data_IF_100121904712
#
_entry.id   IF_100121904712
#
_cell.length_a   1.000
_cell.length_b   1.000
_cell.length_c   1.000
_cell.angle_alpha   90.00
_cell.angle_beta   90.00
_cell.angle_gamma   90.00
#
_symmetry.space_group_name_H-M   'P 1'
#
loop_
_entity.id
_entity.type
_entity.pdbx_description
1 polymer ?
#
# COMPACT_ATOMS: atom_id res chain seq x y z
N UNK A 1 1.29 -21.75 -5.37
CA UNK A 1 0.23 -22.37 -4.41
C UNK A 1 -1.06 -21.79 -5.38
N UNK A 2 -2.15 -22.29 -5.99
CA UNK A 2 -3.21 -21.50 -5.85
C UNK A 2 -4.16 -21.43 -5.05
N UNK A 3 -5.32 -20.60 -4.91
CA UNK A 3 -6.03 -20.12 -4.23
C UNK A 3 -6.55 -21.24 -3.70
N UNK A 4 -6.91 -21.99 -4.14
CA UNK A 4 -7.65 -23.65 -3.93
C UNK A 4 -6.66 -24.28 -2.75
N UNK A 5 -5.47 -24.02 -2.91
CA UNK A 5 -4.48 -24.52 -2.22
C UNK A 5 -4.76 -24.33 -0.33
N UNK A 6 -4.90 -23.43 -0.31
CA UNK A 6 -5.22 -22.30 0.80
C UNK A 6 -6.06 -22.65 1.55
N UNK A 7 -7.50 -23.26 1.21
CA UNK A 7 -8.44 -23.90 1.56
C UNK A 7 -8.33 -25.26 1.87
N UNK A 8 -7.35 -25.85 1.67
CA UNK A 8 -7.45 -27.40 2.32
C UNK A 8 -6.80 -27.89 3.43
N UNK A 9 -5.76 -26.86 4.08
CA UNK A 9 -4.98 -27.13 4.84
C UNK A 9 -5.42 -26.97 6.18
N UNK A 10 -6.76 -26.16 6.59
CA UNK A 10 -7.29 -25.72 7.18
C UNK A 10 -8.37 -27.05 8.34
N UNK A 11 -7.83 -28.32 8.04
CA UNK A 11 -8.70 -29.14 9.05
C UNK A 11 -8.22 -29.41 10.23
N UNK A 12 -8.62 -29.52 11.12
CA UNK A 12 -8.46 -29.80 12.80
C UNK A 12 -6.92 -29.79 13.27
N UNK A 13 -7.33 -29.14 14.58
CA UNK A 13 -7.58 -29.91 15.76
C UNK A 13 -7.06 -28.48 16.86
N UNK A 14 -8.40 -28.96 17.63
CA UNK A 14 -8.18 -28.63 19.12
C UNK A 14 -8.95 -26.86 19.49
N UNK A 15 -9.92 -26.88 20.04
CA UNK A 15 -10.59 -25.91 20.83
C UNK A 15 -11.36 -25.15 20.25
N UNK A 16 -11.50 -24.61 19.23
CA UNK A 16 -12.29 -22.99 18.41
C UNK A 16 -13.45 -23.51 18.48
N UNK A 17 -14.24 -22.83 19.12
CA UNK A 17 -15.63 -22.45 19.22
C UNK A 17 -15.82 -22.11 17.69
N UNK A 18 -16.40 -23.36 16.82
CA UNK A 18 -16.44 -23.27 15.89
C UNK A 18 -18.01 -22.33 15.44
N UNK A 19 -18.33 -20.67 14.59
CA UNK A 19 -19.95 -20.53 14.33
C UNK A 19 -20.56 -21.76 13.66
N UNK A 20 -21.77 -21.93 14.02
CA UNK A 20 -22.65 -22.96 13.48
C UNK A 20 -22.90 -22.25 11.95
N UNK A 21 -22.95 -23.45 11.48
CA UNK A 21 -23.00 -23.57 9.64
C UNK A 21 -23.90 -22.41 9.15
N UNK A 22 -23.41 -21.45 8.28
CA UNK A 22 -24.65 -20.18 7.71
C UNK A 22 -24.66 -19.04 8.73
N UNK A 23 -23.89 -18.40 8.52
CA UNK A 23 -24.14 -17.12 9.61
C UNK A 23 -24.81 -16.42 8.34
N UNK A 24 -26.40 -16.01 9.34
CA UNK A 24 -27.49 -15.36 7.96
C UNK A 24 -27.08 -13.89 8.66
N UNK A 25 -26.43 -13.07 9.84
CA UNK A 25 -26.16 -11.81 9.86
C UNK A 25 -25.28 -11.44 9.10
N UNK A 26 -25.03 -9.71 9.26
CA UNK A 26 -23.93 -9.29 8.83
C UNK A 26 -22.48 -9.66 9.54
N UNK A 27 -21.12 -10.13 9.22
CA UNK A 27 -20.13 -10.06 9.62
C UNK A 27 -19.39 -8.83 10.16
N UNK A 28 -19.86 -8.99 11.42
CA UNK A 28 -19.15 -7.57 12.36
C UNK A 28 -17.44 -7.88 12.26
N UNK A 29 -17.08 -6.50 11.72
CA UNK A 29 -15.58 -6.47 11.90
C UNK A 29 -15.25 -5.30 12.22
N UNK A 30 -13.67 -5.58 12.95
CA UNK A 30 -13.03 -4.55 13.27
C UNK A 30 -11.93 -4.35 13.06
N UNK A 31 -11.92 -3.29 12.49
CA UNK A 31 -10.16 -2.80 11.52
C UNK A 31 -9.35 -1.91 12.61
N UNK A 32 -8.45 -2.51 13.09
CA UNK A 32 -7.65 -1.43 13.44
C UNK A 32 -6.34 -1.03 12.92
N UNK A 33 -6.16 0.23 12.72
CA UNK A 33 -4.58 1.08 12.03
C UNK A 33 -4.29 2.03 13.46
N UNK A 34 -2.99 2.43 12.88
CA UNK A 34 -2.61 3.58 14.17
C UNK A 34 -2.88 4.98 13.80
N UNK A 35 -3.15 5.46 12.82
CA UNK A 35 -3.90 6.87 12.72
C UNK A 35 -4.29 7.11 11.04
N UNK A 36 -4.80 7.76 10.87
CA UNK A 36 -5.21 8.40 9.36
C UNK A 36 -4.52 9.26 8.39
N UNK A 37 -3.03 9.44 8.57
CA UNK A 37 -2.42 10.08 8.07
C UNK A 37 -1.83 9.68 6.85
N UNK A 38 -1.52 10.25 5.87
CA UNK A 38 -1.66 9.84 3.79
C UNK A 38 -0.11 8.88 4.24
N UNK A 39 -0.49 7.54 3.81
CA UNK A 39 0.23 6.63 4.05
C UNK A 39 -0.36 5.38 2.76
N UNK A 40 0.79 4.59 2.23
CA UNK A 40 0.06 3.32 2.08
C UNK A 40 -0.97 2.66 2.37
N UNK A 41 -0.26 2.01 3.76
CA UNK A 41 -1.60 1.33 4.68
C UNK A 41 -2.84 1.94 4.87
N UNK A 42 -2.80 3.10 5.45
CA UNK A 42 -3.78 4.20 5.78
C UNK A 42 -4.73 4.25 4.52
N UNK A 43 -4.20 4.29 3.12
CA UNK A 43 -4.93 4.97 2.48
C UNK A 43 -5.73 3.41 1.70
N UNK A 44 -4.85 2.08 1.63
CA UNK A 44 -5.66 0.72 1.46
C UNK A 44 -6.80 0.45 2.14
N UNK A 45 -6.65 0.77 4.25
CA UNK A 45 -7.56 0.79 4.75
C UNK A 45 -9.00 1.79 4.65
N UNK A 46 -8.18 2.94 4.38
CA UNK A 46 -9.47 3.85 3.82
C UNK A 46 -10.46 3.06 2.26
N UNK A 47 -9.72 2.67 1.55
CA UNK A 47 -10.17 2.19 0.43
C UNK A 47 -10.96 0.92 0.56
N UNK A 48 -10.69 0.18 1.48
CA UNK A 48 -11.43 -0.87 1.66
C UNK A 48 -12.32 -0.68 3.16
N UNK A 49 -12.31 0.11 3.41
CA UNK A 49 -13.35 0.95 4.54
C UNK A 49 -14.25 1.72 3.93
N UNK A 50 -14.15 2.17 2.91
CA UNK A 50 -15.38 2.83 1.69
C UNK A 50 -16.39 2.03 0.35
N UNK A 51 -15.14 0.45 0.23
CA UNK A 51 -15.74 -0.16 -0.77
C UNK A 51 -16.66 -1.33 0.06
N UNK A 52 -16.44 -1.79 1.35
CA UNK A 52 -17.14 -2.53 1.73
C UNK A 52 -18.33 -2.77 1.92
N UNK A 53 -19.36 -4.28 1.58
CA UNK A 53 -20.28 -4.10 1.29
C UNK A 53 -21.15 -3.85 3.06
N UNK A 54 -22.02 -2.57 3.27
CA UNK A 54 -22.46 -2.70 4.32
C UNK A 54 -23.78 -3.58 4.51
N UNK A 55 -24.59 -4.26 3.19
CA UNK A 55 -25.64 -4.82 3.53
C UNK A 55 -24.73 -6.53 4.41
N UNK A 56 -23.75 -6.70 3.83
CA UNK A 56 -23.19 -7.80 4.22
C UNK A 56 -22.07 -8.07 5.56
N UNK A 57 -21.29 -6.15 6.05
CA UNK A 57 -20.65 -6.34 6.68
C UNK A 57 -21.20 -5.36 7.44
N UNK A 58 -20.41 -5.45 8.94
CA UNK A 58 -20.53 -4.48 9.67
C UNK A 58 -19.48 -3.57 10.33
N UNK A 59 -19.08 -2.49 9.97
CA UNK A 59 -17.60 -2.11 10.12
C UNK A 59 -17.15 -1.43 11.33
N UNK A 60 -16.76 -1.80 12.34
CA UNK A 60 -15.97 -0.63 13.09
C UNK A 60 -14.65 -0.32 12.76
N UNK A 61 -14.04 0.98 12.62
CA UNK A 61 -12.58 1.22 12.62
C UNK A 61 -11.90 2.02 13.81
N UNK A 62 -11.17 1.26 14.32
CA UNK A 62 -10.59 1.37 15.41
C UNK A 62 -8.72 2.32 14.87
N UNK A 63 -8.44 2.99 16.19
CA UNK A 63 -7.41 3.53 15.87
C UNK A 63 -6.61 3.63 17.28
N UNK A 64 -5.11 4.27 16.78
CA UNK A 64 -4.38 4.55 18.05
C UNK A 64 -4.47 5.60 17.87
N UNK A 65 -4.60 6.80 17.37
CA UNK A 65 -4.64 8.00 17.51
C UNK A 65 -6.02 8.56 16.00
N UNK A 66 -6.42 9.19 16.42
CA UNK A 66 -7.46 9.44 15.58
C UNK A 66 -6.93 11.13 14.96
N UNK A 67 -6.09 11.29 14.09
CA UNK A 67 -5.39 11.93 13.59
C UNK A 67 -4.83 11.29 12.05
N UNK A 68 -5.15 12.79 11.59
CA UNK A 68 -4.51 12.71 9.69
C UNK A 68 -5.45 12.76 8.83
N UNK A 69 -4.73 13.13 7.52
CA UNK A 69 -5.61 13.45 6.91
C UNK A 69 -7.31 12.73 5.95
N UNK A 70 -7.16 11.74 5.80
CA UNK A 70 -7.40 10.57 5.69
C UNK A 70 -8.80 10.27 6.06
N UNK A 71 -8.84 10.99 7.67
CA UNK A 71 -9.95 10.95 8.13
C UNK A 71 -10.66 12.01 7.87
N UNK A 72 -10.86 12.77 6.47
CA UNK A 72 -11.98 13.71 6.64
C UNK A 72 -12.72 13.05 5.38
N UNK A 73 -11.87 12.17 4.36
CA UNK A 73 -12.60 11.20 3.56
C UNK A 73 -13.37 10.44 3.87
N UNK A 74 -13.38 9.57 5.04
CA UNK A 74 -14.09 8.68 5.93
C UNK A 74 -15.27 9.68 6.87
N UNK A 75 -14.81 10.59 7.42
CA UNK A 75 -15.78 11.69 8.00
C UNK A 75 -17.45 11.56 7.46
N UNK A 76 -16.93 12.37 5.92
CA UNK A 76 -18.26 12.64 5.11
C UNK A 76 -19.07 11.49 4.00
N UNK A 77 -18.61 10.22 4.34
CA UNK A 77 -19.43 9.31 3.89
C UNK A 77 -19.53 8.11 4.63
N UNK A 78 -18.55 7.85 5.79
CA UNK A 78 -19.10 6.77 6.88
C UNK A 78 -20.17 7.28 8.06
N UNK A 79 -20.45 6.62 8.47
CA UNK A 79 -21.14 6.95 9.87
C UNK A 79 -21.02 5.45 10.69
N UNK A 80 -19.72 5.08 11.12
CA UNK A 80 -19.23 3.98 11.73
C UNK A 80 -18.73 3.95 13.02
N UNK A 81 -18.65 3.28 14.21
CA UNK A 81 -17.85 3.16 15.44
C UNK A 81 -16.55 3.60 14.98
N UNK A 82 -16.06 4.67 15.91
CA UNK A 82 -14.66 4.90 15.84
C UNK A 82 -13.83 4.83 17.24
N UNK A 83 -13.80 3.44 17.64
CA UNK A 83 -13.00 3.61 19.16
C UNK A 83 -11.32 4.23 18.60
N UNK A 84 -11.43 5.02 19.88
CA UNK A 84 -9.30 5.39 19.73
C UNK A 84 -9.25 4.55 20.98
N UNK A 85 -7.89 3.84 21.01
CA UNK A 85 -7.51 3.15 22.12
C UNK A 85 -6.02 3.84 21.76
N UNK A 86 -5.63 4.95 22.37
CA UNK A 86 -4.26 5.64 22.70
C UNK A 86 -3.18 4.86 23.57
N UNK A 87 -2.41 4.73 22.71
CA UNK A 87 -1.25 4.24 23.20
C UNK A 87 0.00 4.42 23.37
N UNK A 88 0.28 5.05 24.36
CA UNK A 88 1.87 5.76 24.78
C UNK A 88 3.12 4.59 24.43
N UNK A 89 3.02 3.39 25.45
CA UNK A 89 4.13 2.90 25.26
C UNK A 89 3.48 1.26 25.43
N UNK A 90 3.73 0.67 25.36
CA UNK A 90 3.31 -0.82 25.60
C UNK A 90 3.91 -1.82 26.64
N UNK A 91 4.39 -1.38 27.31
CA UNK A 91 4.38 -1.85 29.28
C UNK A 91 4.04 -0.63 29.84
N UNK A 92 2.87 0.10 29.89
CA UNK A 92 2.48 1.21 30.61
C UNK A 92 0.97 0.59 31.28
N UNK A 93 0.52 0.95 32.58
CA UNK A 93 -0.72 0.85 33.22
C UNK A 93 -1.85 1.31 32.27
N UNK A 94 -1.68 2.77 31.04
CA UNK A 94 -2.25 2.94 30.09
C UNK A 94 -2.24 1.79 29.08
N UNK A 95 -1.72 1.28 28.64
CA UNK A 95 -1.85 -0.02 27.92
C UNK A 95 -2.92 -0.99 28.28
N UNK A 96 -2.50 -1.61 29.12
CA UNK A 96 -3.29 -2.38 30.20
C UNK A 96 -4.68 -2.16 30.33
N UNK A 97 -4.90 -0.98 30.78
CA UNK A 97 -6.19 0.10 30.58
C UNK A 97 -7.26 -0.43 29.23
N UNK A 98 -6.34 0.35 28.27
CA UNK A 98 -6.78 -0.01 26.62
C UNK A 98 -6.91 -1.18 26.55
N UNK A 99 -6.68 -2.20 26.80
CA UNK A 99 -5.74 -3.88 26.54
C UNK A 99 -7.51 -4.19 26.76
N UNK A 100 -8.12 -3.82 28.50
CA UNK A 100 -9.60 -4.41 28.82
C UNK A 100 -10.50 -3.61 28.09
N UNK A 101 -10.54 -2.55 28.02
CA UNK A 101 -11.39 -1.72 26.95
C UNK A 101 -11.22 -2.17 25.72
N UNK A 102 -10.86 -2.53 24.98
CA UNK A 102 -10.31 -2.71 23.75
C UNK A 102 -11.25 -4.34 23.81
N UNK A 103 -10.71 -5.17 24.60
CA UNK A 103 -11.08 -6.50 25.02
C UNK A 103 -12.74 -6.68 25.49
N UNK A 104 -13.45 -5.66 25.92
CA UNK A 104 -14.81 -5.62 26.33
C UNK A 104 -15.11 -4.91 24.72
N UNK A 105 -15.03 -3.61 24.39
CA UNK A 105 -15.37 -3.86 23.14
C UNK A 105 -15.57 -4.76 22.32
N UNK A 106 -14.60 -5.31 21.98
CA UNK A 106 -15.00 -6.87 21.22
C UNK A 106 -16.05 -7.58 21.39
N UNK A 107 -16.11 -7.89 22.72
CA UNK A 107 -17.49 -8.88 23.56
C UNK A 107 -18.69 -8.15 23.44
N UNK A 108 -18.85 -6.65 23.76
CA UNK A 108 -19.68 -6.57 23.75
C UNK A 108 -20.64 -5.67 22.74
N UNK A 109 -19.74 -5.46 21.23
CA UNK A 109 -20.38 -5.21 20.05
C UNK A 109 -20.27 -7.21 19.50
N UNK A 110 -20.26 -7.97 19.87
CA UNK A 110 -20.10 -9.18 19.23
C UNK A 110 -18.89 -9.07 18.24
N UNK A 111 -17.95 -8.81 17.98
CA UNK A 111 -16.85 -8.63 16.91
C UNK A 111 -16.67 -9.96 16.37
N UNK A 112 -16.86 -10.53 14.87
CA UNK A 112 -16.41 -11.59 14.37
C UNK A 112 -15.31 -11.38 14.22
N UNK A 113 -14.53 -10.91 13.33
CA UNK A 113 -13.17 -10.70 12.63
C UNK A 113 -12.48 -9.31 13.16
N UNK A 114 -11.58 -9.65 13.95
CA UNK A 114 -10.41 -8.40 14.46
C UNK A 114 -9.30 -8.55 13.34
N UNK A 115 -9.18 -7.17 12.88
CA UNK A 115 -8.62 -6.90 11.20
C UNK A 115 -7.55 -6.18 11.59
N UNK A 116 -6.24 -6.22 11.82
CA UNK A 116 -4.82 -4.95 12.74
C UNK A 116 -3.96 -5.09 11.16
N UNK A 117 -3.47 -3.65 11.32
CA UNK A 117 -2.78 -3.04 10.01
C UNK A 117 -1.44 -2.51 11.14
N UNK A 118 -0.56 -3.39 10.30
CA UNK A 118 0.98 -2.67 10.87
C UNK A 118 1.59 -3.17 12.48
N UNK A 119 3.24 -2.95 12.39
CA UNK A 119 3.20 -3.79 13.80
C UNK A 119 2.57 -3.19 14.60
N UNK A 120 2.70 -1.77 15.18
CA UNK A 120 1.71 -1.65 16.88
C UNK A 120 0.34 -2.12 16.56
N UNK A 121 -0.08 -1.85 15.94
CA UNK A 121 -1.60 -2.48 15.90
C UNK A 121 -1.56 -3.67 15.98
N UNK A 122 -1.11 -4.51 15.29
CA UNK A 122 -0.73 -5.98 15.52
C UNK A 122 0.02 -6.92 16.49
N UNK A 123 1.03 -5.91 17.14
CA UNK A 123 1.52 -6.23 18.67
C UNK A 123 0.46 -5.80 19.96
N UNK A 124 -0.80 -5.02 19.59
CA UNK A 124 -1.19 -4.73 20.89
C UNK A 124 -2.30 -5.32 20.82
N UNK A 125 -3.61 -5.58 19.08
CA UNK A 125 -4.97 -5.84 19.74
C UNK A 125 -4.74 -7.32 19.01
N UNK A 126 -3.78 -7.90 18.58
CA UNK A 126 -3.76 -9.39 18.36
C UNK A 126 -3.97 -10.21 19.91
N UNK A 127 -2.99 -10.13 20.13
CA UNK A 127 -3.24 -10.90 21.98
C UNK A 127 -4.49 -10.47 22.37
N UNK A 128 -5.02 -9.05 22.31
CA UNK A 128 -5.64 -8.76 23.12
C UNK A 128 -7.27 -9.43 22.40
N UNK A 129 -7.57 -9.88 21.09
CA UNK A 129 -8.30 -10.16 20.36
C UNK A 129 -8.48 -11.56 20.73
N UNK A 130 -7.44 -12.16 20.37
CA UNK A 130 -7.35 -13.57 21.14
C UNK A 130 -7.92 -13.98 22.55
N UNK A 131 -7.66 -13.01 23.47
CA UNK A 131 -8.14 -13.50 24.90
C UNK A 131 -9.01 -12.44 25.09
N UNK A 132 -10.05 -12.12 23.82
CA UNK A 132 -10.80 -11.37 24.13
C UNK A 132 -11.94 -12.78 23.84
N UNK A 133 -12.21 -13.38 23.05
CA UNK A 133 -12.31 -14.38 22.29
C UNK A 133 -12.83 -14.71 20.95
N UNK A 134 -11.98 -13.02 20.31
CA UNK A 134 -12.30 -12.97 18.78
C UNK A 134 -12.53 -14.17 18.19
N UNK A 135 -13.40 -14.65 17.25
CA UNK A 135 -13.75 -15.82 16.39
C UNK A 135 -12.56 -15.86 15.70
N UNK A 136 -12.18 -14.34 14.71
CA UNK A 136 -11.33 -14.33 13.71
C UNK A 136 -10.31 -13.68 13.68
N UNK A 137 -8.89 -13.73 13.92
CA UNK A 137 -8.14 -12.69 14.06
C UNK A 137 -6.94 -12.62 12.92
N UNK A 138 -7.00 -11.27 12.30
CA UNK A 138 -6.55 -11.14 10.83
C UNK A 138 -4.49 -10.44 11.04
N UNK A 139 -3.79 -10.48 11.32
CA UNK A 139 -2.39 -9.76 11.09
C UNK A 139 -1.96 -9.22 10.13
N UNK A 140 -2.30 -7.72 9.24
CA UNK A 140 -1.53 -7.14 8.29
C UNK A 140 -0.09 -7.09 8.07
N UNK A 141 0.93 -7.68 7.69
CA UNK A 141 2.04 -6.78 7.56
C UNK A 141 2.31 -6.57 6.27
N UNK A 142 2.57 -5.84 5.95
CA UNK A 142 2.50 -4.33 4.43
C UNK A 142 4.26 -4.12 4.47
N UNK A 143 5.34 -4.64 4.48
CA UNK A 143 6.62 -3.96 4.52
C UNK A 143 7.34 -5.36 4.37
N UNK A 144 9.02 -5.54 3.81
CA UNK A 144 9.64 -6.78 4.63
C UNK A 144 10.36 -6.72 5.62
N UNK A 145 10.15 -5.42 6.91
CA UNK A 145 10.55 -5.53 7.76
C UNK A 145 11.87 -5.17 7.60
N UNK A 146 12.50 -4.36 6.75
CA UNK A 146 13.80 -4.02 6.93
C UNK A 146 14.29 -3.56 7.68
N UNK A 147 13.61 -2.31 8.41
CA UNK A 147 13.61 -0.90 9.17
C UNK A 147 13.35 -1.49 10.90
N UNK A 148 13.16 -2.88 10.56
CA UNK A 148 12.48 -3.81 12.12
C UNK A 148 13.95 -3.69 12.75
N UNK A 149 14.16 -4.26 14.40
CA UNK A 149 15.43 -4.08 14.85
C UNK A 149 15.20 -5.75 14.54
N UNK A 150 15.92 -6.47 15.25
CA UNK A 150 15.35 -8.30 15.77
C UNK A 150 14.71 -8.82 16.37
N UNK A 151 14.22 -7.51 17.61
CA UNK A 151 13.88 -8.12 18.77
C UNK A 151 12.21 -7.81 17.97
N UNK A 152 12.18 -6.69 17.61
CA UNK A 152 11.01 -6.40 16.88
C UNK A 152 10.22 -7.23 15.87
N UNK A 153 11.51 -8.05 15.07
CA UNK A 153 11.23 -9.09 14.12
C UNK A 153 10.52 -10.08 14.57
N UNK A 154 10.81 -10.92 16.08
CA UNK A 154 10.67 -11.89 16.71
C UNK A 154 9.63 -11.51 17.27
N UNK A 155 9.21 -10.44 18.16
CA UNK A 155 7.82 -9.86 18.15
C UNK A 155 6.63 -10.00 17.84
N UNK A 156 7.49 -9.06 16.55
CA UNK A 156 5.87 -9.46 15.44
C UNK A 156 5.61 -11.21 15.03
N UNK A 157 6.39 -11.87 14.54
CA UNK A 157 6.30 -13.61 14.47
C UNK A 157 5.92 -13.85 15.40
N UNK A 158 6.17 -14.01 16.58
CA UNK A 158 5.60 -14.85 18.02
C UNK A 158 3.73 -13.99 17.83
N UNK A 159 3.66 -12.58 17.57
CA UNK A 159 1.69 -12.13 18.02
C UNK A 159 1.43 -12.89 16.99
N UNK A 160 1.86 -12.78 15.85
CA UNK A 160 1.45 -13.55 13.94
C UNK A 160 0.88 -14.57 13.95
N UNK A 161 1.93 -15.57 14.59
CA UNK A 161 1.76 -16.61 14.92
C UNK A 161 -0.03 -16.66 15.75
N UNK A 162 -0.18 -15.68 16.87
CA UNK A 162 -1.80 -16.11 17.33
C UNK A 162 -2.67 -15.70 16.21
N UNK A 163 -2.46 -15.13 15.33
CA UNK A 163 -3.44 -15.18 14.26
C UNK A 163 -3.78 -16.22 13.27
N UNK A 164 -5.01 -16.20 12.70
CA UNK A 164 -5.82 -17.38 11.87
C UNK A 164 -5.27 -16.95 10.50
N UNK A 165 -4.80 -15.90 9.52
CA UNK A 165 -4.44 -14.86 8.98
C UNK A 165 -3.03 -13.95 8.97
N UNK A 166 -2.10 -14.33 8.41
CA UNK A 166 -1.55 -12.79 8.51
C UNK A 166 -1.63 -12.75 6.83
N UNK A 167 -2.14 -11.40 7.05
CA UNK A 167 -2.53 -11.06 4.99
C UNK A 167 -1.16 -9.97 5.07
N UNK A 168 -0.56 -10.02 3.66
CA UNK A 168 0.34 -9.51 3.21
C UNK A 168 -0.10 -9.02 1.85
N UNK A 169 0.82 -8.02 1.37
CA UNK A 169 0.11 -7.05 0.03
C UNK A 169 1.37 -7.58 -1.02
N UNK A 170 2.04 -8.37 -0.53
CA UNK A 170 2.75 -8.43 -2.26
C UNK A 170 3.15 -10.77 -2.21
N UNK A 171 3.86 -11.15 -2.88
CA UNK A 171 4.13 -12.30 -2.42
C UNK A 171 5.37 -12.32 -2.40
N UNK A 172 6.45 -11.17 -3.00
CA UNK A 172 7.54 -11.36 -1.91
C UNK A 172 7.77 -10.98 -0.65
N UNK A 173 6.71 -10.54 0.04
CA UNK A 173 6.49 -10.49 1.55
C UNK A 173 6.56 -11.44 2.19
N UNK A 174 5.37 -12.50 1.30
CA UNK A 174 5.24 -13.64 1.77
C UNK A 174 6.32 -14.43 1.77
N UNK A 175 7.13 -14.63 0.84
CA UNK A 175 8.69 -15.57 0.44
C UNK A 175 9.27 -15.01 1.66
N UNK A 176 9.59 -13.65 1.80
CA UNK A 176 10.27 -12.93 3.06
C UNK A 176 9.76 -14.12 4.48
N UNK A 177 8.39 -13.90 4.27
CA UNK A 177 8.08 -13.77 6.06
C UNK A 177 8.34 -15.23 5.80
N UNK A 178 7.71 -16.01 4.95
CA UNK A 178 8.42 -18.24 4.89
C UNK A 178 9.85 -18.41 5.08
N UNK A 179 10.68 -17.42 4.80
CA UNK A 179 12.47 -17.51 5.21
C UNK A 179 12.63 -17.09 6.53
N UNK A 180 11.71 -16.04 6.84
CA UNK A 180 11.54 -15.93 8.12
C UNK A 180 11.25 -17.14 9.27
N UNK A 181 10.63 -18.05 8.57
CA UNK A 181 9.85 -19.26 9.51
C UNK A 181 8.75 -18.97 9.73
N UNK A 182 7.58 -18.09 9.26
CA UNK A 182 6.33 -17.89 8.94
C UNK A 182 5.27 -19.22 8.81
N UNK A 183 4.56 -19.79 8.88
CA UNK A 183 3.62 -20.62 8.64
C UNK A 183 3.44 -20.19 7.01
N UNK A 184 3.68 -21.22 6.23
CA UNK A 184 2.94 -20.49 4.99
C UNK A 184 1.49 -20.75 4.68
N UNK A 185 0.81 -21.69 5.03
CA UNK A 185 -0.72 -22.19 5.32
C UNK A 185 -1.50 -21.24 6.15
N UNK A 186 -0.86 -19.91 6.29
CA UNK A 186 -1.19 -19.33 7.55
C UNK A 186 -1.18 -17.64 6.64
N UNK A 187 -0.44 -17.38 5.51
CA UNK A 187 -0.48 -16.02 4.52
C UNK A 187 -1.16 -16.42 3.67
N UNK A 188 -2.54 -14.82 3.61
CA UNK A 188 -2.57 -14.96 2.34
C UNK A 188 -2.35 -13.43 1.70
N UNK A 189 -2.42 -13.41 0.10
CA UNK A 189 -1.71 -12.11 -0.45
C UNK A 189 -2.94 -11.67 -1.08
N UNK A 190 -3.16 -10.35 -0.95
CA UNK A 190 -4.07 -9.52 -0.94
C UNK A 190 -3.23 -8.23 -1.85
N UNK A 191 -3.08 -7.85 -3.25
CA UNK A 191 -2.37 -6.63 -3.64
C UNK A 191 -3.14 -5.37 -3.34
N UNK A 192 -2.30 -4.67 -2.94
CA UNK A 192 -2.79 -3.04 -2.71
C UNK A 192 -3.38 -2.83 -3.93
N UNK A 193 -4.45 -1.82 -3.86
CA UNK A 193 -5.04 -1.11 -4.75
C UNK A 193 -5.01 -0.09 -5.20
N UNK A 194 -5.32 0.70 -6.34
CA UNK A 194 -5.50 2.38 -6.48
C UNK A 194 -6.72 2.12 -7.77
N UNK A 195 -7.75 3.40 -7.04
CA UNK A 195 -8.79 3.93 -7.67
C UNK A 195 -7.93 4.57 -9.06
N UNK A 196 -8.74 4.09 -10.36
CA UNK A 196 -8.74 5.06 -11.75
C UNK A 196 -8.01 6.53 -11.61
N UNK A 197 -7.07 7.42 -11.38
CA UNK A 197 -7.12 8.47 -12.12
C UNK A 197 -8.11 9.12 -13.08
N UNK A 198 -8.56 10.13 -11.85
CA UNK A 198 -9.87 11.00 -13.01
C UNK A 198 -9.40 11.89 -14.30
N UNK A 199 -8.89 11.20 -14.94
CA UNK A 199 -7.97 11.20 -15.98
C UNK A 199 -8.58 12.83 -16.65
N UNK A 200 -10.07 13.10 -16.64
CA UNK A 200 -10.44 14.48 -16.49
C UNK A 200 -10.00 15.53 -15.81
N UNK A 201 -8.99 15.47 -15.72
CA UNK A 201 -8.29 16.46 -14.51
C UNK A 201 -8.54 18.18 -15.03
N UNK A 202 -8.94 18.87 -14.73
CA UNK A 202 -9.65 20.35 -15.25
C UNK A 202 -8.24 20.66 -15.66
N UNK A 203 -8.04 21.25 -16.98
CA UNK A 203 -7.07 21.94 -17.62
C UNK A 203 -7.24 23.30 -17.13
N UNK A 204 -7.62 23.75 -15.98
CA UNK A 204 -7.96 24.86 -15.79
C UNK A 204 -7.35 25.76 -14.86
N UNK A 205 -6.27 24.61 -14.35
CA UNK A 205 -5.02 25.27 -13.64
C UNK A 205 -3.72 25.42 -14.32
N UNK A 206 -2.90 26.56 -13.84
CA UNK A 206 -1.52 26.54 -14.12
C UNK A 206 -0.63 25.22 -14.03
N UNK A 207 -0.15 24.61 -15.59
CA UNK A 207 0.49 23.69 -15.50
C UNK A 207 1.73 23.43 -14.39
N UNK A 208 2.21 22.19 -13.75
CA UNK A 208 3.35 22.11 -13.34
C UNK A 208 4.56 22.84 -13.48
N UNK A 209 4.65 23.00 -15.29
CA UNK A 209 5.40 23.83 -15.34
C UNK A 209 5.59 25.65 -15.00
N UNK A 210 4.67 25.89 -15.35
CA UNK A 210 4.08 27.11 -14.86
C UNK A 210 3.91 27.49 -13.39
N UNK A 211 4.01 26.65 -12.81
CA UNK A 211 3.52 26.70 -11.15
C UNK A 211 5.08 26.49 -10.09
N UNK A 212 6.21 25.93 -11.10
CA UNK A 212 7.38 26.16 -10.81
C UNK A 212 8.46 26.65 -11.73
N UNK A 213 7.71 27.53 -12.79
CA UNK A 213 8.59 28.72 -13.82
C UNK A 213 9.68 27.77 -14.53
N UNK A 214 9.39 26.66 -14.85
CA UNK A 214 10.32 26.05 -16.09
C UNK A 214 9.40 26.44 -17.30
N UNK A 215 10.45 26.04 -18.60
CA UNK A 215 10.29 25.84 -20.12
C UNK A 215 9.10 25.39 -19.93
N UNK A 216 7.87 25.54 -21.07
CA UNK A 216 6.91 24.72 -21.32
C UNK A 216 7.22 23.58 -21.82
N UNK A 217 8.31 23.22 -22.38
CA UNK A 217 8.56 22.09 -23.08
C UNK A 217 9.37 21.27 -22.22
N UNK A 218 10.23 21.56 -21.31
CA UNK A 218 11.12 20.83 -20.20
C UNK A 218 10.15 19.32 -19.46
N UNK A 219 11.67 18.45 -20.33
CA UNK A 219 10.95 17.25 -19.37
C UNK A 219 11.24 16.91 -17.97
N UNK A 220 9.56 16.52 -17.62
CA UNK A 220 9.60 17.03 -15.95
C UNK A 220 9.47 15.14 -15.66
N UNK A 221 10.71 14.81 -14.95
CA UNK A 221 10.85 13.64 -13.81
C UNK A 221 10.19 13.63 -12.48
N UNK A 222 9.05 12.94 -11.88
CA UNK A 222 8.23 12.86 -10.44
C UNK A 222 9.30 11.64 -9.76
N UNK A 223 9.18 11.80 -8.88
CA UNK A 223 9.77 10.37 -7.73
C UNK A 223 8.69 11.17 -6.66
N UNK A 224 7.43 10.14 -6.15
CA UNK A 224 6.73 10.37 -5.29
C UNK A 224 6.71 9.58 -4.14
N UNK A 225 7.47 9.70 -3.10
CA UNK A 225 7.89 9.16 -2.14
C UNK A 225 7.54 10.22 -0.40
N UNK A 226 8.27 9.34 0.67
CA UNK A 226 8.09 9.72 1.74
C UNK A 226 10.10 9.93 1.75
N UNK A 227 9.98 10.80 2.57
CA UNK A 227 11.63 11.13 2.19
C UNK A 227 12.46 10.17 3.62
N UNK A 228 13.20 9.25 3.32
CA UNK A 228 13.59 8.04 3.64
C UNK A 228 14.54 7.33 3.35
N UNK A 229 15.69 6.82 3.65
CA UNK A 229 16.64 6.24 3.49
C UNK A 229 16.30 5.18 2.44
N UNK A 230 15.01 4.18 2.42
CA UNK A 230 14.52 3.23 2.21
C UNK A 230 14.00 3.47 0.16
N UNK A 231 13.79 4.89 0.48
CA UNK A 231 13.72 4.90 -0.70
C UNK A 231 14.89 5.52 -1.61
N UNK A 232 15.75 5.35 -1.45
CA UNK A 232 16.76 5.13 -2.28
C UNK A 232 16.95 7.07 -3.29
N UNK A 233 16.27 8.01 -2.66
CA UNK A 233 16.34 9.34 -3.45
C UNK A 233 17.81 9.93 -3.64
N UNK A 234 18.92 9.75 -2.58
CA UNK A 234 19.52 10.11 -3.14
C UNK A 234 20.45 8.88 -4.52
N UNK A 235 20.15 8.07 -4.71
CA UNK A 235 20.59 7.28 -6.06
C UNK A 235 19.86 8.33 -7.23
N UNK A 236 18.66 8.36 -6.88
CA UNK A 236 17.81 8.99 -7.81
C UNK A 236 18.68 10.39 -8.32
N UNK A 237 19.27 11.54 -7.26
CA UNK A 237 19.14 12.59 -7.43
C UNK A 237 21.19 12.59 -8.22
N UNK A 238 21.71 11.37 -8.14
CA UNK A 238 23.05 10.88 -8.82
C UNK A 238 22.60 10.58 -10.54
N UNK A 239 21.30 10.26 -10.55
CA UNK A 239 20.86 9.95 -11.80
C UNK A 239 20.56 10.97 -12.78
N UNK A 240 19.56 11.88 -11.99
CA UNK A 240 19.63 13.23 -12.26
C UNK A 240 20.46 14.00 -12.63
N UNK A 241 21.74 14.06 -12.16
CA UNK A 241 23.08 14.66 -13.00
C UNK A 241 23.23 14.19 -14.12
N UNK A 242 23.46 13.03 -14.22
CA UNK A 242 23.75 12.37 -15.22
C UNK A 242 23.08 12.79 -16.70
N UNK A 243 21.88 12.51 -16.30
CA UNK A 243 20.25 12.98 -16.71
C UNK A 243 20.55 14.54 -17.76
N UNK A 244 20.72 15.00 -16.19
CA UNK A 244 20.70 16.65 -16.93
C UNK A 244 22.16 17.13 -17.53
N UNK A 245 23.14 16.32 -17.66
CA UNK A 245 24.31 16.69 -18.59
C UNK A 245 23.76 16.39 -19.87
N UNK A 246 22.75 14.80 -20.03
CA UNK A 246 22.82 15.33 -21.65
C UNK A 246 21.39 16.07 -22.44
N UNK A 247 20.61 15.73 -21.00
CA UNK A 247 19.22 16.50 -21.25
C UNK A 247 18.78 17.97 -20.40
N UNK A 248 19.88 19.32 -21.04
CA UNK A 248 19.89 20.41 -19.84
C UNK A 248 18.66 20.98 -19.64
N UNK A 249 17.74 20.53 -20.59
CA UNK A 249 16.44 20.85 -20.09
C UNK A 249 15.55 20.45 -18.88
N UNK A 250 15.89 19.04 -18.77
CA UNK A 250 15.48 18.09 -17.94
C UNK A 250 15.09 18.80 -16.55
N UNK A 251 13.62 18.58 -15.85
CA UNK A 251 13.65 19.04 -14.21
C UNK A 251 13.00 17.98 -13.48
N UNK A 252 13.23 17.97 -12.44
CA UNK A 252 12.89 17.32 -11.48
C UNK A 252 12.54 17.75 -10.20
N UNK A 253 11.28 16.78 -9.80
CA UNK A 253 10.06 16.70 -8.55
C UNK A 253 10.10 15.51 -7.52
N UNK A 254 10.61 16.26 -6.56
CA UNK A 254 10.28 15.21 -5.17
C UNK A 254 9.52 15.62 -4.58
N UNK A 255 8.46 14.99 -4.62
CA UNK A 255 7.27 15.18 -4.04
C UNK A 255 7.09 14.13 -2.79
N UNK A 256 7.00 14.95 -1.58
CA UNK A 256 6.77 14.25 -0.11
C UNK A 256 7.31 14.74 0.76
N UNK A 257 7.03 14.40 2.07
CA UNK A 257 8.02 15.06 3.26
C UNK A 257 8.67 13.83 3.70
N UNK A 258 10.04 13.87 4.71
CA UNK A 258 10.80 13.18 5.62
C UNK A 258 11.56 13.44 6.35
N UNK A 259 12.28 12.57 6.96
CA UNK A 259 13.18 13.34 8.17
C UNK A 259 14.93 13.30 7.77
N UNK A 260 14.67 13.59 5.96
CA UNK A 260 16.44 13.55 5.47
C UNK A 260 15.92 14.18 4.71
N UNK A 261 14.75 14.87 4.46
CA UNK A 261 14.54 16.19 3.58
C UNK A 261 15.46 17.04 3.13
N UNK A 262 16.33 17.75 4.27
CA UNK A 262 17.58 18.48 4.00
C UNK A 262 18.44 18.06 3.84
N UNK A 263 18.80 16.66 4.23
CA UNK A 263 20.21 15.94 3.94
C UNK A 263 19.81 15.54 2.01
N UNK A 264 18.78 15.34 1.86
CA UNK A 264 18.45 15.52 0.45
C UNK A 264 18.81 16.81 -0.08
N UNK A 265 18.33 17.82 0.23
CA UNK A 265 18.66 18.98 -0.76
C UNK A 265 20.16 19.60 -0.46
N UNK A 266 20.85 19.25 0.51
CA UNK A 266 22.21 19.54 0.59
C UNK A 266 22.98 18.89 -0.39
N UNK A 267 22.47 17.59 -0.85
CA UNK A 267 22.93 16.34 -1.60
C UNK A 267 22.83 17.03 -2.93
N UNK A 268 21.27 17.29 -3.69
CA UNK A 268 21.09 18.08 -4.48
C UNK A 268 22.00 19.08 -5.00
N UNK A 269 22.68 20.11 -4.40
CA UNK A 269 23.11 21.30 -4.26
C UNK A 269 24.81 21.42 -4.43
N UNK A 270 24.90 20.48 -3.80
CA UNK A 270 26.56 19.65 -4.02
C UNK A 270 26.42 19.34 -5.47
N UNK A 271 25.71 18.22 -5.67
CA UNK A 271 25.60 17.91 -7.01
C UNK A 271 25.63 18.66 -8.42
N UNK A 272 25.31 20.16 -7.92
CA UNK A 272 24.97 21.10 -8.77
C UNK A 272 23.52 20.74 -9.39
N UNK A 273 22.43 20.64 -8.50
CA UNK A 273 20.74 20.14 -9.03
C UNK A 273 20.08 21.38 -8.76
N UNK A 274 20.30 22.39 -7.99
CA UNK A 274 19.89 23.64 -6.92
C UNK A 274 18.54 24.41 -7.75
N UNK A 275 18.82 24.50 -9.25
CA UNK A 275 18.21 25.03 -10.67
C UNK A 275 17.32 24.00 -10.40
N UNK A 276 17.72 22.75 -10.88
CA UNK A 276 17.13 21.50 -11.82
C UNK A 276 15.92 21.07 -10.83
N UNK A 277 16.09 20.93 -9.29
CA UNK A 277 15.34 19.83 -8.53
C UNK A 277 14.73 20.03 -7.53
N UNK A 278 13.63 20.06 -7.56
CA UNK A 278 12.19 21.12 -6.42
C UNK A 278 11.85 19.81 -5.59
N UNK A 279 12.12 20.27 -4.42
CA UNK A 279 11.46 19.72 -3.36
C UNK A 279 10.31 20.51 -3.19
N UNK A 280 8.79 19.87 -3.21
CA UNK A 280 7.55 20.39 -2.84
C UNK A 280 6.86 19.95 -1.78
N UNK A 281 7.78 19.44 -0.63
CA UNK A 281 7.08 18.42 0.61
C UNK A 281 6.07 17.89 0.10
N UNK A 282 5.22 17.43 1.19
CA UNK A 282 3.64 17.29 0.90
C UNK A 282 3.03 17.71 0.28
N UNK A 283 1.90 16.79 -0.98
CA UNK A 283 0.97 17.68 -1.98
C UNK A 283 -0.36 16.73 -1.91
N UNK A 284 -1.72 17.15 -2.01
CA UNK A 284 -2.80 16.84 -1.92
C UNK A 284 -3.42 16.58 -3.55
N UNK A 285 -2.31 17.43 -4.08
CA UNK A 285 -2.67 17.33 -5.85
C UNK A 285 -1.90 16.46 -6.88
N UNK A 286 -1.30 15.31 -5.95
CA UNK A 286 -0.33 14.31 -7.18
C UNK A 286 -0.90 13.89 -8.20
N UNK A 287 -1.88 13.25 -8.08
CA UNK A 287 -2.87 13.08 -9.29
C UNK A 287 -2.85 13.82 -10.46
N UNK A 288 -2.67 15.25 -10.74
CA UNK A 288 -2.79 16.35 -11.42
C UNK A 288 -1.15 16.56 -11.65
N UNK A 289 -0.26 16.36 -10.19
CA UNK A 289 1.04 16.00 -11.12
C UNK A 289 1.48 15.35 -11.53
N UNK A 290 1.24 13.96 -11.60
CA UNK A 290 1.76 12.80 -12.28
C UNK A 290 1.44 12.58 -13.72
N UNK A 291 -0.25 13.87 -14.05
CA UNK A 291 -0.66 13.38 -15.54
C UNK A 291 0.08 14.86 -16.24
N UNK A 292 1.04 15.32 -15.50
CA UNK A 292 1.67 16.51 -16.34
C UNK A 292 3.36 16.05 -16.61
N UNK A 293 3.48 15.01 -15.90
CA UNK A 293 5.15 14.43 -15.95
C UNK A 293 5.08 13.42 -17.34
N UNK A 294 6.59 13.41 -17.15
CA UNK A 294 6.87 12.52 -18.98
C UNK A 294 7.44 11.11 -17.81
N UNK A 295 7.98 11.34 -16.97
CA UNK A 295 8.34 9.86 -16.48
C UNK A 295 8.02 10.13 -14.27
N UNK A 296 7.82 8.76 -14.28
CA UNK A 296 7.79 8.66 -12.99
C UNK A 296 8.73 8.03 -12.30
N UNK A 297 9.47 8.02 -11.27
CA UNK A 297 10.63 7.35 -10.89
C UNK A 297 10.52 6.85 -9.47
N UNK A 298 10.70 5.57 -9.28
CA UNK A 298 10.62 4.78 -7.76
C UNK A 298 11.95 3.97 -7.53
N UNK A 299 13.06 4.97 -6.92
CA UNK A 299 14.54 4.75 -6.36
C UNK A 299 14.72 3.76 -5.59
N UNK A 300 13.56 3.00 -5.12
CA UNK A 300 13.44 2.32 -3.62
C UNK A 300 14.59 1.31 -3.21
N UNK A 301 14.87 1.18 -2.14
CA UNK A 301 16.09 -0.15 -1.76
C UNK A 301 15.11 -1.04 -1.21
N UNK A 302 14.02 -0.99 -0.63
CA UNK A 302 12.88 -1.93 -0.09
C UNK A 302 11.37 -1.20 0.02
N UNK A 303 10.76 -2.45 -0.94
CA UNK A 303 9.40 -2.04 -1.15
C UNK A 303 8.53 -3.31 -0.61
N UNK A 304 6.98 -2.77 0.05
CA UNK A 304 6.24 -4.11 -0.15
C UNK A 304 5.94 -4.16 -1.25
N UNK A 305 4.48 -3.17 -1.56
CA UNK A 305 3.98 -3.08 -2.59
C UNK A 305 3.54 -1.62 -2.84
N UNK A 306 4.32 -1.11 -3.67
CA UNK A 306 4.44 0.81 -3.86
C UNK A 306 2.87 1.34 -4.24
N UNK A 307 2.14 2.15 -3.23
CA UNK A 307 1.22 2.46 -3.82
C UNK A 307 1.74 3.71 -4.90
N UNK A 308 2.55 4.62 -4.59
CA UNK A 308 3.49 5.53 -5.73
C UNK A 308 3.33 5.09 -6.97
N UNK A 309 4.04 3.77 -7.35
CA UNK A 309 3.74 3.13 -8.43
C UNK A 309 2.67 3.21 -9.22
N UNK A 310 1.81 2.16 -8.09
CA UNK A 310 0.05 2.14 -8.78
C UNK A 310 -0.44 3.39 -9.01
N UNK A 311 -0.23 4.38 -8.20
CA UNK A 311 -0.58 5.82 -8.34
C UNK A 311 -0.24 6.28 -10.35
N UNK A 312 1.27 6.43 -10.05
CA UNK A 312 1.92 6.48 -11.18
C UNK A 312 1.17 5.94 -12.42
N UNK A 313 1.47 4.75 -12.71
CA UNK A 313 1.00 3.94 -13.93
C UNK A 313 -0.72 4.20 -14.07
N UNK A 314 -2.02 4.42 -13.21
CA UNK A 314 -2.66 4.43 -12.97
C UNK A 314 -3.12 6.23 -13.51
N UNK A 315 -2.07 7.01 -13.56
CA UNK A 315 -2.10 8.23 -14.02
C UNK A 315 -2.02 8.28 -15.47
N UNK A 316 -1.06 7.39 -15.99
CA UNK A 316 -1.07 7.13 -17.82
C UNK A 316 0.55 8.08 -17.74
N UNK A 317 1.57 7.70 -16.58
CA UNK A 317 2.91 7.93 -16.56
C UNK A 317 3.51 6.93 -16.75
N UNK A 318 4.92 6.91 -17.97
CA UNK A 318 5.47 5.90 -17.49
C UNK A 318 6.36 5.67 -16.68
N UNK A 319 6.72 4.53 -16.21
CA UNK A 319 7.26 4.12 -14.61
C UNK A 319 8.91 3.70 -14.69
N UNK A 320 9.62 4.00 -13.94
CA UNK A 320 10.95 3.41 -13.68
C UNK A 320 10.93 2.80 -12.48
N UNK A 321 10.94 1.65 -12.16
CA UNK A 321 11.35 1.60 -10.63
C UNK A 321 12.83 0.46 -10.34
N UNK A 322 13.00 0.39 -8.89
CA UNK A 322 14.10 -0.65 -8.80
C UNK A 322 13.57 -2.07 -8.45
N UNK A 323 14.28 -3.01 -8.94
CA UNK A 323 13.97 -4.76 -8.93
C UNK A 323 14.06 -5.03 -7.79
N UNK A 324 12.85 -4.62 -6.33
CA UNK A 324 12.99 -4.86 -4.94
C UNK A 324 11.51 -4.97 -4.28
N UNK A 325 11.12 -5.94 -3.51
CA UNK A 325 10.24 -6.26 -3.07
C UNK A 325 8.81 -6.54 -3.73
N UNK A 326 7.91 -6.31 -3.87
CA UNK A 326 6.49 -5.93 -4.91
C UNK A 326 6.92 -5.39 -6.25
N UNK A 327 7.90 -4.66 -6.55
CA UNK A 327 7.73 -3.87 -7.70
C UNK A 327 7.80 -4.62 -8.89
N UNK A 328 8.42 -5.75 -8.86
CA UNK A 328 8.42 -7.10 -10.21
C UNK A 328 7.30 -7.31 -10.24
N UNK A 329 6.20 -7.58 -9.16
CA UNK A 329 4.81 -7.94 -9.56
C UNK A 329 3.69 -6.97 -9.80
N UNK A 330 4.05 -5.25 -9.84
CA UNK A 330 3.79 -4.77 -10.21
C UNK A 330 3.84 -3.82 -12.03
N UNK A 331 5.44 -3.51 -12.29
CA UNK A 331 5.53 -3.49 -13.67
C UNK A 331 6.08 -4.77 -14.18
N UNK A 332 5.71 -5.36 -15.42
CA UNK A 332 6.38 -5.90 -16.70
C UNK A 332 7.66 -5.19 -16.98
N UNK A 333 8.72 -5.54 -16.91
CA UNK A 333 9.94 -4.96 -17.68
C UNK A 333 10.21 -5.26 -18.79
N UNK A 334 10.65 -4.16 -19.47
CA UNK A 334 10.05 -3.99 -21.23
C UNK A 334 8.73 -3.75 -21.28
N UNK A 335 7.72 -3.56 -20.99
CA UNK A 335 6.35 -4.01 -21.28
C UNK A 335 5.69 -2.80 -20.56
N UNK A 336 5.59 -2.90 -19.46
CA UNK A 336 4.55 -1.50 -18.71
C UNK A 336 5.27 -0.83 -18.00
N UNK A 337 6.71 -0.52 -18.06
CA UNK A 337 7.73 0.57 -17.57
C UNK A 337 8.74 -0.69 -17.75
N UNK A 338 10.07 0.18 -16.53
CA UNK A 338 11.52 -0.29 -16.63
C UNK A 338 11.80 -0.93 -15.24
N UNK A 339 12.33 -1.76 -15.37
CA UNK A 339 13.43 -2.21 -14.01
C UNK A 339 14.95 -2.35 -13.99
N UNK A 340 15.06 -1.46 -12.45
CA UNK A 340 16.58 -1.37 -12.91
C UNK A 340 16.89 -2.16 -11.36
N UNK A 341 18.51 -2.18 -11.26
CA UNK A 341 19.14 -2.38 -9.79
C UNK A 341 18.79 -1.30 -8.91
N UNK A 342 18.60 -1.71 -7.47
CA UNK A 342 18.93 -0.72 -6.89
C UNK A 342 20.17 -0.62 -6.21
N UNK A 343 20.20 0.99 -5.91
CA UNK A 343 21.71 1.34 -5.91
C UNK A 343 22.59 1.36 -7.21
N UNK A 344 21.71 1.65 -8.23
CA UNK A 344 22.94 1.75 -9.39
C UNK A 344 22.26 3.23 -10.60
N UNK A 345 22.74 4.14 -9.73
CA UNK A 345 22.41 5.30 -10.56
C UNK A 345 23.11 5.60 -12.45
N UNK A 346 23.79 4.99 -12.37
CA UNK A 346 23.52 4.57 -14.13
C UNK A 346 23.21 4.10 -14.46
N UNK A 347 22.53 2.66 -14.46
CA UNK A 347 21.20 2.10 -14.89
C UNK A 347 19.79 2.82 -15.15
N UNK A 348 19.76 3.52 -13.79
CA UNK A 348 18.73 4.62 -13.70
C UNK A 348 18.30 5.29 -14.65
N UNK A 349 19.98 6.24 -14.36
CA UNK A 349 20.04 7.44 -15.87
C UNK A 349 19.73 6.93 -16.79
N UNK A 350 20.38 6.03 -17.29
CA UNK A 350 19.83 5.25 -18.85
C UNK A 350 18.55 4.80 -19.41
N UNK A 351 17.98 4.51 -18.12
CA UNK A 351 16.53 4.16 -18.18
C UNK A 351 15.93 5.48 -18.62
N UNK A 352 16.27 6.35 -17.65
CA UNK A 352 15.46 7.40 -17.76
C UNK A 352 15.65 8.30 -19.19
N UNK A 353 16.96 8.13 -19.51
CA UNK A 353 17.15 8.49 -20.95
C UNK A 353 16.60 7.96 -21.72
N UNK A 354 17.07 6.55 -21.77
CA UNK A 354 15.56 5.53 -23.06
C UNK A 354 14.37 6.19 -23.01
N UNK A 355 13.67 6.61 -21.70
CA UNK A 355 12.24 6.98 -22.04
C UNK A 355 11.87 8.57 -22.26
N UNK A 356 12.89 9.17 -22.08
CA UNK A 356 12.69 10.78 -22.55
C UNK A 356 13.28 10.70 -23.71
N UNK A 357 14.01 9.74 -24.37
CA UNK A 357 14.45 10.51 -25.73
C UNK A 357 13.51 9.55 -27.00
N UNK A 358 12.79 8.36 -25.96
CA UNK A 358 11.93 7.67 -27.38
C UNK A 358 10.86 7.79 -26.36
N UNK A 359 9.82 8.99 -26.95
CA UNK A 359 8.33 9.53 -26.41
C UNK A 359 7.44 8.22 -27.33
N UNK A 360 7.70 7.73 -28.43
CA UNK A 360 6.88 6.62 -28.42
C UNK A 360 6.96 5.07 -28.12
N UNK A 361 8.10 5.50 -27.58
CA UNK A 361 8.19 3.98 -26.40
C UNK A 361 7.60 3.99 -25.01
N UNK A 362 8.28 5.40 -24.08
CA UNK A 362 7.13 6.02 -23.26
C UNK A 362 5.55 5.41 -23.30
N UNK A 363 4.76 6.29 -24.38
CA UNK A 363 3.64 5.82 -24.31
C UNK A 363 3.48 4.66 -24.50
N UNK A 364 3.92 3.75 -25.14
CA UNK A 364 3.66 2.57 -25.28
C UNK A 364 3.66 1.76 -23.46
N UNK A 365 4.75 1.95 -23.07
CA UNK A 365 4.63 1.43 -21.70
C UNK A 365 3.32 2.26 -20.49
N UNK A 366 3.76 3.32 -21.08
CA UNK A 366 2.74 3.82 -20.02
C UNK A 366 0.45 3.60 -20.20
N UNK A 367 0.43 3.01 -21.72
CA UNK A 367 -0.64 2.35 -21.82
C UNK A 367 -0.51 1.29 -21.34
N UNK A 368 0.10 0.01 -21.29
CA UNK A 368 0.06 -1.11 -20.85
C UNK A 368 0.38 -1.10 -19.51
N UNK A 369 0.83 -0.10 -18.95
CA UNK A 369 0.64 0.24 -17.51
C UNK A 369 -0.63 0.51 -16.87
N UNK A 370 -1.20 0.91 -17.43
CA UNK A 370 -2.38 1.74 -17.44
C UNK A 370 -3.69 0.92 -17.19
N UNK A 371 -3.09 -0.15 -18.29
CA UNK A 371 -4.42 -1.47 -18.93
C UNK A 371 -4.02 -2.13 -17.70
N UNK A 372 -2.67 -2.25 -16.50
CA UNK A 372 -2.33 -3.49 -15.70
C UNK A 372 -2.92 -3.37 -14.80
N UNK A 373 -3.08 -1.58 -14.52
CA UNK A 373 -3.86 -1.22 -13.25
C UNK A 373 -5.41 -1.45 -13.21
N UNK A 374 -6.26 -1.24 -14.38
CA UNK A 374 -7.15 -1.74 -14.45
C UNK A 374 -7.55 -3.36 -13.99
N UNK A 375 -6.89 -3.80 -14.93
CA UNK A 375 -7.15 -5.34 -14.67
C UNK A 375 -6.61 -5.92 -13.81
N UNK A 376 -5.34 -5.21 -12.57
CA UNK A 376 -4.92 -6.03 -11.34
C UNK A 376 -5.21 -5.51 -10.30
N UNK A 377 -5.29 -4.63 -9.97
CA UNK A 377 -4.89 -3.57 -9.17
C UNK A 377 -6.29 -2.64 -8.99
N UNK A 378 -6.96 -2.79 -9.23
CA UNK A 378 -8.53 -1.72 -9.05
C UNK A 378 -9.00 -1.97 -7.54
N UNK A 379 -9.61 -0.96 -6.74
CA UNK A 379 -10.16 -0.89 -5.22
C UNK A 379 -11.31 -2.08 -5.58
N UNK A 380 -12.47 -2.33 -6.33
CA UNK A 380 -12.93 -3.16 -6.44
C UNK A 380 -12.61 -4.35 -6.27
N UNK A 381 -11.79 -4.91 -7.06
CA UNK A 381 -11.10 -6.34 -7.27
C UNK A 381 -10.62 -6.33 -5.72
N UNK A 382 -10.06 -5.74 -5.31
CA UNK A 382 -9.00 -5.84 -4.07
C UNK A 382 -10.12 -5.81 -2.97
N UNK A 383 -11.20 -5.21 -3.04
CA UNK A 383 -12.18 -5.29 -1.76
C UNK A 383 -12.95 -6.40 -1.84
N UNK A 384 -13.32 -6.90 -3.21
CA UNK A 384 -14.16 -8.55 -2.97
C UNK A 384 -13.35 -9.18 -2.32
N UNK A 385 -11.93 -9.56 -2.64
CA UNK A 385 -10.84 -10.29 -2.05
C UNK A 385 -10.97 -10.20 -0.75
N UNK A 386 -10.86 -8.99 -0.31
CA UNK A 386 -10.63 -8.65 1.42
C UNK A 386 -12.46 -9.05 1.95
N UNK A 387 -13.53 -9.21 1.11
CA UNK A 387 -14.80 -9.73 1.61
C UNK A 387 -14.66 -11.00 1.08
N UNK A 388 -14.43 -11.74 0.70
CA UNK A 388 -13.80 -13.13 0.56
C UNK A 388 -12.79 -13.80 1.28
N UNK A 389 -12.11 -13.54 1.05
CA UNK A 389 -11.36 -13.96 2.88
C UNK A 389 -12.00 -13.54 4.33
N UNK A 390 -12.63 -12.74 4.47
CA UNK A 390 -13.75 -12.08 5.64
C UNK A 390 -14.65 -13.90 5.59
N UNK A 391 -15.01 -13.89 4.65
CA UNK A 391 -16.47 -14.72 4.71
C UNK A 391 -15.63 -16.35 4.90
N UNK A 392 -14.72 -16.61 4.10
CA UNK A 392 -14.04 -17.84 4.10
C UNK A 392 -12.96 -18.90 5.19
N UNK A 393 -12.93 -17.35 6.28
CA UNK A 393 -12.23 -17.87 7.51
C UNK A 393 -13.77 -17.92 8.79
N UNK A 394 -14.69 -17.10 8.33
CA UNK A 394 -15.69 -17.12 9.03
C UNK A 394 -16.59 -18.36 9.20
N UNK A 395 -16.85 -18.61 8.10
CA UNK A 395 -17.71 -19.89 6.90
C UNK A 395 -17.16 -20.64 7.03
N UNK A 396 -15.83 -21.12 7.57
CA UNK A 396 -14.85 -22.23 7.27
C UNK A 396 -14.80 -22.67 5.62
N UNK A 397 -14.78 -24.47 5.60
CA UNK A 397 -14.82 -24.79 4.82
C UNK A 397 -16.49 -25.35 3.88
N UNK A 398 -17.14 -24.47 4.71
CA UNK A 398 -18.93 -24.65 3.86
C UNK A 398 -18.73 -23.11 3.27
N UNK A 399 -17.86 -22.58 2.92
CA UNK A 399 -17.54 -21.21 1.75
C UNK A 399 -17.68 -21.68 1.13
N UNK A 400 -18.64 -21.34 -0.21
CA UNK A 400 -18.29 -21.32 -1.44
C UNK A 400 -18.87 -19.99 -2.39
N UNK A 401 -17.42 -19.60 -2.77
CA UNK A 401 -17.31 -18.20 -3.60
C UNK A 401 -18.34 -18.14 -4.34
N UNK A 402 -19.00 -16.87 -4.34
CA UNK A 402 -19.80 -16.44 -5.56
C UNK A 402 -19.15 -16.24 -6.60
N UNK A 403 -19.34 -17.08 -7.27
CA UNK A 403 -18.12 -17.09 -8.32
C UNK A 403 -17.96 -16.01 -9.17
N UNK A 404 -16.90 -15.08 -8.80
CA UNK A 404 -16.28 -13.86 -9.55
C UNK A 404 -17.15 -14.22 -11.40
N UNK A 405 -18.21 -12.89 -11.12
CA UNK A 405 -19.13 -12.99 -12.43
C UNK A 405 -18.01 -13.04 -13.54
N UNK A 406 -18.30 -14.08 -14.90
CA UNK A 406 -17.69 -13.94 -15.80
C UNK A 406 -17.11 -12.36 -16.25
N UNK A 407 -15.98 -11.77 -16.42
CA UNK A 407 -15.72 -10.76 -17.08
C UNK A 407 -15.87 -10.92 -18.89
N UNK A 408 -17.64 -10.51 -19.28
CA UNK A 408 -18.20 -10.65 -20.60
C UNK A 408 -16.88 -10.19 -21.05
N UNK A 409 -16.47 -10.50 -22.09
CA UNK A 409 -15.52 -10.72 -23.50
C UNK A 409 -16.52 -9.10 -24.22
N UNK A 410 -16.87 -8.01 -23.82
CA UNK A 410 -17.11 -6.87 -24.72
C UNK A 410 -15.95 -6.82 -26.07
N UNK A 411 -15.65 -7.58 -26.59
CA UNK A 411 -14.90 -7.26 -27.71
C UNK A 411 -15.17 -8.82 -28.96
N UNK A 412 -16.47 -8.89 -29.39
CA UNK A 412 -17.10 -9.16 -30.20
C UNK A 412 -18.14 -8.71 -31.14
N UNK A 413 -17.75 -7.14 -31.49
CA UNK A 413 -18.57 -7.10 -33.36
C UNK A 413 -18.19 -5.64 -33.42
#
# INVERSE_FOLDING_TARGET
MREADFIASHTSRDGVIRMPSSHTGRIRVLTMITSFHIGGTERQVTNVSLGLDRTRFDLHLACMRDIGELKRELDGVLNIPRPVFDIGSLYSFRTLKQAKRLARYIRDNGIHVVHTYGLYPNIFAVPVARLAGAPIVIASIRDCGDILKPWQRRAQKTICALADCVLVNADAIRDTLIKQGYRAEKIAVIRNAVTPANRAGSLAEPGIRAEMGWDSNAPVVIVLSRLNRMKGIEYFLEAAKLVGQRIAAARFLVIGDGAIKRELQDRASALGLADKVIFTGFRTDVGRLLQQANLSVLPSLSEGLSNALLESMAAGVPVIATSVGGNPEVVEDGVSGLLVPPKDPTSLADAMLTLLEKPALAARYAAAGSQRIDEMFSVKQSVARIESLYRQLVDGPNYVPLEAAPVENFFES
#
